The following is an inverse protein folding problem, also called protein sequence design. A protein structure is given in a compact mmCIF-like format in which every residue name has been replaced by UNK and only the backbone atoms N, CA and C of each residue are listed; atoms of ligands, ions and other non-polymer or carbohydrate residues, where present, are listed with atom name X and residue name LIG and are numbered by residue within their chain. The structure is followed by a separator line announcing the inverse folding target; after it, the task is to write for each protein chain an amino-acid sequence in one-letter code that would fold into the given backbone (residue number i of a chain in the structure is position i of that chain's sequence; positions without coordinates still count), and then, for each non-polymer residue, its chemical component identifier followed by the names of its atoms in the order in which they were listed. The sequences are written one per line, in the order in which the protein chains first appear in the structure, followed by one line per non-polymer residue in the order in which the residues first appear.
data_IF_275262903505
#
_entry.id   IF_275262903505
#
_cell.length_a   1.000
_cell.length_b   1.000
_cell.length_c   1.000
_cell.angle_alpha   90.00
_cell.angle_beta   90.00
_cell.angle_gamma   90.00
#
_symmetry.space_group_name_H-M   'P 1'
#
loop_
_entity.id
_entity.type
_entity.pdbx_description
1 polymer ?
#
# COMPACT_ATOMS: atom_id res chain seq x y z
N UNK A 1 18.80 -2.07 -7.64
CA UNK A 1 17.16 -1.79 -7.45
C UNK A 1 16.92 -1.74 -9.16
N UNK A 2 15.35 -2.05 -9.07
CA UNK A 2 14.75 -2.12 -10.45
C UNK A 2 14.53 -1.04 -11.23
N UNK A 3 15.03 -0.05 -11.17
CA UNK A 3 15.17 1.05 -12.41
C UNK A 3 16.15 1.02 -13.61
N UNK A 4 17.06 0.32 -12.89
CA UNK A 4 18.01 0.25 -14.50
C UNK A 4 18.09 -1.05 -14.93
N UNK A 5 16.88 -2.16 -14.61
CA UNK A 5 17.35 -3.00 -15.07
C UNK A 5 17.59 -3.62 -16.17
N UNK A 6 18.31 -4.07 -16.98
CA UNK A 6 18.42 -4.12 -18.68
C UNK A 6 17.40 -5.03 -19.01
N UNK A 7 16.85 -5.95 -18.42
CA UNK A 7 15.15 -6.60 -18.64
C UNK A 7 14.25 -5.95 -19.26
N UNK A 8 13.89 -4.67 -18.53
CA UNK A 8 12.58 -3.19 -18.09
C UNK A 8 12.43 -3.05 -19.97
N UNK A 9 11.41 -3.46 -20.78
CA UNK A 9 10.50 -3.33 -21.44
C UNK A 9 10.18 -2.01 -22.00
N UNK A 10 9.72 -1.41 -20.65
CA UNK A 10 9.30 0.08 -20.79
C UNK A 10 10.18 0.92 -20.06
N UNK A 11 10.18 2.23 -20.00
CA UNK A 11 11.38 3.44 -19.22
C UNK A 11 10.56 3.66 -18.01
N UNK A 12 9.43 3.46 -17.55
CA UNK A 12 8.86 4.03 -16.93
C UNK A 12 8.29 2.74 -15.60
N UNK A 13 7.96 2.62 -14.54
CA UNK A 13 7.46 1.75 -13.67
C UNK A 13 6.00 2.24 -13.49
N UNK A 14 4.71 1.44 -13.87
CA UNK A 14 3.61 1.89 -13.85
C UNK A 14 2.35 1.61 -13.26
N UNK A 15 1.65 1.82 -12.82
CA UNK A 15 0.33 1.67 -11.78
C UNK A 15 -0.93 1.28 -12.77
N UNK A 16 -1.16 0.52 -13.25
CA UNK A 16 -2.24 -0.25 -14.16
C UNK A 16 -3.55 -0.77 -14.10
N UNK A 17 -5.15 -0.29 -14.42
CA UNK A 17 -6.01 -0.89 -14.36
C UNK A 17 -6.62 -1.84 -15.52
N UNK A 18 -7.11 -2.65 -14.81
CA UNK A 18 -7.77 -3.94 -15.98
C UNK A 18 -9.30 -3.61 -15.62
N UNK A 19 -10.33 -3.29 -17.01
CA UNK A 19 -11.08 -3.13 -16.68
C UNK A 19 -12.02 -4.00 -16.22
N UNK A 20 -13.30 -4.63 -16.28
CA UNK A 20 -13.65 -6.03 -16.35
C UNK A 20 -13.92 -6.57 -17.79
N UNK A 21 -13.83 -5.61 -19.00
CA UNK A 21 -13.82 -6.28 -20.43
C UNK A 21 -12.52 -6.30 -20.78
N UNK A 22 -11.59 -6.74 -19.67
CA UNK A 22 -10.09 -7.03 -19.67
C UNK A 22 -9.06 -5.73 -20.50
N UNK A 23 -9.99 -4.46 -20.62
CA UNK A 23 -8.93 -3.13 -20.93
C UNK A 23 -7.99 -2.95 -20.11
N UNK A 24 -6.77 -2.66 -20.51
CA UNK A 24 -5.40 -2.54 -19.57
C UNK A 24 -5.51 -0.46 -19.88
N UNK A 25 -5.04 -0.11 -18.68
CA UNK A 25 -4.97 1.52 -18.98
C UNK A 25 -3.93 1.25 -18.22
N UNK A 26 -2.84 2.49 -18.24
CA UNK A 26 -1.94 2.85 -17.72
C UNK A 26 -2.63 4.51 -17.36
N UNK A 27 -2.54 4.00 -15.48
CA UNK A 27 -2.91 5.20 -14.66
C UNK A 27 -1.96 6.17 -13.96
N UNK A 28 -0.83 5.49 -13.97
CA UNK A 28 0.35 6.49 -13.39
C UNK A 28 1.62 5.84 -13.71
N UNK A 29 2.66 6.42 -14.18
CA UNK A 29 4.11 6.19 -14.24
C UNK A 29 5.32 7.42 -13.94
N UNK A 30 5.08 8.06 -12.85
CA UNK A 30 5.71 8.70 -12.18
C UNK A 30 6.26 8.77 -10.60
N UNK A 31 5.88 7.49 -10.57
CA UNK A 31 6.51 6.05 -9.04
C UNK A 31 7.95 6.13 -9.64
N UNK A 32 8.70 6.12 -9.03
CA UNK A 32 10.21 5.11 -9.58
C UNK A 32 10.15 3.60 -9.11
N UNK A 33 9.51 3.30 -8.00
CA UNK A 33 8.74 1.79 -7.65
C UNK A 33 7.10 1.69 -7.05
N UNK A 34 6.42 1.99 -7.64
CA UNK A 34 5.22 1.68 -7.01
C UNK A 34 5.04 0.48 -6.74
N UNK A 35 4.45 0.10 -5.69
CA UNK A 35 4.40 -1.39 -5.09
C UNK A 35 2.87 -1.73 -4.19
N UNK A 36 3.13 -0.88 -3.14
CA UNK A 36 1.99 -1.44 -2.07
C UNK A 36 0.84 -0.83 -2.63
N UNK A 37 -0.34 -0.93 -2.58
CA UNK A 37 -1.66 -0.65 -3.70
C UNK A 37 -2.68 -0.78 -2.42
N UNK A 38 -3.99 -0.39 -2.36
CA UNK A 38 -5.11 -0.12 -1.66
C UNK A 38 -6.02 1.13 -1.83
N UNK A 39 -7.24 0.43 -2.20
CA UNK A 39 -8.64 1.60 -2.06
C UNK A 39 -8.59 2.14 -0.34
N UNK A 40 -9.55 3.10 -0.32
CA UNK A 40 -10.64 3.62 0.73
C UNK A 40 -11.36 2.62 0.87
N UNK A 41 -12.09 2.69 2.30
CA UNK A 41 -12.86 1.49 1.74
C UNK A 41 -14.52 1.98 1.38
N UNK A 42 -14.54 3.30 0.70
CA UNK A 42 -15.39 3.84 0.25
C UNK A 42 -14.71 4.13 -1.85
N UNK A 43 -13.67 3.75 -1.91
CA UNK A 43 -12.74 3.60 -3.32
C UNK A 43 -12.96 5.09 -3.72
N UNK A 44 -13.02 5.97 -3.22
CA UNK A 44 -13.20 7.20 -3.72
C UNK A 44 -11.45 8.00 -3.34
N UNK A 45 -10.51 7.21 -2.97
CA UNK A 45 -9.20 7.39 -2.93
C UNK A 45 -8.19 5.71 -3.03
N UNK A 46 -7.81 6.32 -3.82
CA UNK A 46 -6.34 5.32 -4.09
C UNK A 46 -5.02 5.40 -3.59
N UNK A 47 -4.17 4.64 -2.93
CA UNK A 47 -3.41 4.34 -2.14
C UNK A 47 -1.82 3.83 -3.05
N UNK A 48 -1.13 4.20 -3.11
CA UNK A 48 0.12 3.69 -3.86
C UNK A 48 1.20 3.93 -2.97
N UNK A 49 2.17 3.21 -2.39
CA UNK A 49 3.35 3.21 -1.63
C UNK A 49 4.36 3.53 -2.38
N UNK A 50 5.45 3.85 -2.87
CA UNK A 50 6.88 4.25 -3.44
C UNK A 50 7.80 3.31 -3.00
N UNK A 51 8.43 2.45 -4.11
CA UNK A 51 9.67 1.26 -3.14
C UNK A 51 10.51 2.96 -3.67
N UNK A 52 11.35 3.57 -2.92
CA UNK A 52 12.10 4.83 -3.51
C UNK A 52 12.51 5.03 -2.00
N UNK A 53 13.75 4.24 -1.76
CA UNK A 53 15.07 4.81 -0.69
C UNK A 53 14.92 6.59 -0.24
N UNK A 54 14.87 6.80 -1.06
CA UNK A 54 15.11 8.34 -1.02
C UNK A 54 13.69 9.33 -1.31
N UNK A 55 12.78 8.41 -1.65
CA UNK A 55 11.34 9.30 -1.35
C UNK A 55 10.12 8.56 -0.67
N UNK A 56 10.49 7.71 0.12
CA UNK A 56 9.47 6.50 1.15
C UNK A 56 8.34 7.40 1.08
N UNK A 57 6.98 7.88 0.68
CA UNK A 57 5.85 8.11 0.37
C UNK A 57 4.62 7.00 0.23
N UNK A 58 3.87 6.96 0.63
CA UNK A 58 2.76 6.84 0.46
C UNK A 58 1.58 8.04 -0.73
N UNK A 59 1.75 8.03 -1.81
CA UNK A 59 0.64 9.15 -2.42
C UNK A 59 -0.85 8.54 -2.18
N UNK A 60 -1.77 9.30 -2.47
CA UNK A 60 -2.91 9.37 -2.63
C UNK A 60 -3.17 9.82 -3.66
N UNK A 61 -4.42 9.36 -4.62
CA UNK A 61 -5.21 9.79 -5.47
C UNK A 61 -6.75 9.53 -5.97
N UNK A 62 -7.12 10.32 -5.97
CA UNK A 62 -9.04 10.42 -6.17
C UNK A 62 -8.90 9.90 -7.26
N UNK A 63 -9.98 9.12 -7.09
CA UNK A 63 -10.27 7.77 -8.36
C UNK A 63 -11.81 8.51 -8.55
N UNK A 64 -11.77 8.73 -9.74
CA UNK A 64 -12.72 9.17 -10.85
C UNK A 64 -14.38 8.46 -11.31
N UNK A 65 -15.36 8.94 -11.30
CA UNK A 65 -16.63 7.99 -11.69
C UNK A 65 -15.88 7.08 -13.19
N UNK A 66 -15.03 7.28 -14.09
CA UNK A 66 -14.78 6.47 -15.07
C UNK A 66 -13.38 5.68 -14.75
N UNK A 67 -12.88 5.41 -13.19
CA UNK A 67 -12.05 4.78 -12.90
C UNK A 67 -10.69 5.58 -13.10
N UNK A 68 -10.39 6.89 -13.90
CA UNK A 68 -9.27 7.40 -13.66
C UNK A 68 -8.98 7.84 -12.40
N UNK A 69 -7.50 8.58 -12.24
CA UNK A 69 -6.81 8.83 -11.47
C UNK A 69 -6.85 10.76 -11.55
N UNK A 70 -7.29 11.08 -10.44
CA UNK A 70 -6.64 12.78 -10.43
C UNK A 70 -5.21 12.66 -10.32
N UNK A 71 -4.64 14.39 -10.16
CA UNK A 71 -3.44 14.55 -9.73
C UNK A 71 -3.04 13.60 -8.24
N UNK A 72 -2.14 13.21 -7.59
CA UNK A 72 -1.47 12.66 -6.92
C UNK A 72 -1.03 13.55 -5.90
N UNK A 73 -1.48 13.59 -4.73
CA UNK A 73 -0.71 13.96 -3.18
C UNK A 73 0.61 12.97 -2.26
N UNK A 74 1.25 13.75 -1.67
CA UNK A 74 1.73 12.73 -0.24
C UNK A 74 0.38 12.93 0.61
N UNK A 75 0.35 11.32 0.67
CA UNK A 75 -0.30 10.85 2.34
C UNK A 75 -0.18 11.02 3.45
N UNK A 76 0.96 10.34 3.23
CA UNK A 76 2.31 10.19 4.32
C UNK A 76 3.76 10.25 3.71
N UNK A 77 4.96 10.63 4.79
CA UNK A 77 6.37 10.81 4.15
C UNK A 77 6.90 9.91 5.05
N UNK A 78 7.91 8.86 4.83
CA UNK A 78 8.19 8.13 5.75
C UNK A 78 9.43 8.29 5.44
N UNK A 79 10.31 9.38 4.44
CA UNK A 79 11.81 9.50 4.07
C UNK A 79 12.77 9.71 5.46
N UNK A 80 12.04 10.44 6.20
CA UNK A 80 13.48 10.65 7.60
C UNK A 80 13.30 9.89 8.20
N UNK A 81 12.57 8.74 8.14
CA UNK A 81 12.32 7.37 9.42
C UNK A 81 13.57 6.67 9.19
N UNK A 82 14.14 6.12 10.79
CA UNK A 82 15.17 5.43 10.63
C UNK A 82 14.44 3.69 9.69
N UNK A 83 15.68 3.51 9.84
CA UNK A 83 15.61 1.52 8.82
C UNK A 83 15.70 2.07 8.01
N UNK A 84 16.36 0.87 7.25
CA UNK A 84 16.75 1.02 5.69
C UNK A 84 15.75 -0.18 5.32
N UNK A 85 14.54 0.44 4.71
CA UNK A 85 13.58 -0.33 4.11
C UNK A 85 12.50 0.94 3.51
N UNK A 86 12.29 0.76 2.07
CA UNK A 86 11.63 1.39 1.13
C UNK A 86 10.03 1.13 2.07
N UNK A 87 9.02 1.20 1.43
CA UNK A 87 7.39 0.69 0.90
C UNK A 87 7.11 0.07 0.35
N UNK A 88 6.49 -1.47 0.94
CA UNK A 88 6.42 -2.35 0.55
C UNK A 88 4.91 -2.70 0.44
N UNK A 89 4.05 -3.47 0.73
CA UNK A 89 2.37 -3.80 1.48
C UNK A 89 2.16 -2.60 2.10
N UNK A 90 0.67 -2.40 1.20
CA UNK A 90 0.02 -1.38 1.86
C UNK A 90 -1.42 -2.37 1.97
N UNK A 91 -2.27 -1.91 2.99
CA UNK A 91 -3.37 -2.72 3.34
C UNK A 91 -4.38 -1.24 3.94
N UNK A 92 -6.06 -1.62 4.05
CA UNK A 92 -6.57 -0.26 4.77
C UNK A 92 -7.71 -1.70 5.99
N UNK A 93 -7.72 -0.97 6.70
CA UNK A 93 -9.13 -1.39 7.85
C UNK A 93 -9.88 -0.46 7.57
N UNK A 94 -11.08 -1.52 8.03
CA UNK A 94 -12.80 -0.98 7.86
C UNK A 94 -13.32 0.40 8.08
N UNK A 95 -12.18 1.20 9.17
CA UNK A 95 -12.15 2.65 9.86
C UNK A 95 -11.42 3.60 8.65
N UNK A 96 -11.14 3.32 7.75
CA UNK A 96 -9.90 3.77 6.43
C UNK A 96 -8.46 3.98 7.17
N UNK A 97 -7.99 3.39 8.06
CA UNK A 97 -6.66 3.34 8.57
C UNK A 97 -5.57 2.35 7.36
N UNK A 98 -4.83 3.21 7.26
CA UNK A 98 -3.48 2.33 6.27
C UNK A 98 -2.92 1.70 7.45
N UNK A 99 -2.22 0.71 6.50
CA UNK A 99 -1.29 -0.71 7.27
C UNK A 99 -0.44 -0.63 5.83
N UNK A 100 1.01 0.20 6.35
CA UNK A 100 1.66 0.56 5.75
C UNK A 100 3.07 -0.26 6.07
N UNK A 101 3.84 -1.28 5.25
CA UNK A 101 5.04 -1.98 5.15
C UNK A 101 6.24 -0.54 5.46
N UNK A 102 6.76 -0.38 6.42
CA UNK A 102 7.89 0.83 5.81
C UNK A 102 9.01 0.54 7.43
N UNK A 103 9.87 1.81 6.60
CA UNK A 103 10.68 1.76 7.69
C UNK A 103 10.76 1.69 9.47
N UNK A 104 11.49 0.65 10.06
CA UNK A 104 11.43 -0.28 10.90
C UNK A 104 9.97 -0.72 11.49
N UNK A 105 9.46 -1.07 10.81
CA UNK A 105 7.80 -1.55 10.95
C UNK A 105 6.76 -1.97 10.26
N UNK A 106 5.99 -2.25 10.20
CA UNK A 106 4.15 -2.05 9.99
C UNK A 106 3.74 -0.82 10.47
N UNK A 107 3.53 0.26 9.60
CA UNK A 107 3.02 1.73 10.46
C UNK A 107 1.61 1.52 10.23
N UNK A 108 0.91 2.34 11.51
CA UNK A 108 -0.23 2.57 10.88
C UNK A 108 -0.75 3.77 11.23
N UNK A 109 -1.38 4.37 10.26
CA UNK A 109 -1.75 5.97 9.43
C UNK A 109 -3.21 5.80 9.92
N UNK A 110 -3.84 6.92 10.31
CA UNK A 110 -5.22 6.87 10.32
C UNK A 110 -5.87 7.67 9.32
N UNK A 111 -6.97 7.52 8.95
CA UNK A 111 -7.69 8.38 7.35
C UNK A 111 -7.46 9.57 7.26
N UNK A 112 -6.90 10.16 8.14
CA UNK A 112 -7.00 11.85 8.79
C UNK A 112 -5.06 11.90 8.09
N UNK A 113 -4.48 10.64 7.85
CA UNK A 113 -2.94 10.64 7.42
C UNK A 113 -2.03 10.87 8.60
N UNK A 114 -2.62 10.76 10.16
CA UNK A 114 -2.27 10.35 11.22
C UNK A 114 -1.63 9.33 11.78
N UNK A 115 0.22 9.52 12.02
CA UNK A 115 0.74 7.72 12.27
C UNK A 115 0.09 7.88 13.98
N UNK A 116 -0.82 6.85 14.39
CA UNK A 116 -1.18 5.91 15.31
C UNK A 116 -0.69 4.93 16.08
N UNK A 117 0.38 4.47 14.94
CA UNK A 117 1.34 2.99 15.70
C UNK A 117 2.22 2.53 14.91
N UNK A 118 2.91 1.97 15.51
CA UNK A 118 3.93 0.64 14.62
C UNK A 118 3.67 -0.54 14.96
N UNK A 119 3.54 -1.28 14.32
CA UNK A 119 3.38 -2.74 15.07
C UNK A 119 5.01 -3.27 14.29
N UNK A 120 5.53 -3.92 15.35
CA UNK A 120 6.47 -4.88 15.04
C UNK A 120 6.66 -6.37 15.82
N UNK A 121 7.10 -6.94 14.37
CA UNK A 121 7.07 -7.97 14.23
C UNK A 121 8.03 -8.99 14.69
N UNK A 122 8.90 -10.01 14.59
CA UNK A 122 10.03 -10.71 15.04
C UNK A 122 11.32 -10.33 14.05
N UNK A 123 10.73 -10.28 12.53
CA UNK A 123 11.41 -9.87 11.63
C UNK A 123 10.12 -9.23 10.80
N UNK A 124 10.88 -8.31 10.08
CA UNK A 124 10.46 -7.15 8.99
C UNK A 124 9.17 -7.96 8.12
N UNK A 125 8.58 -7.17 8.23
CA UNK A 125 6.79 -7.11 7.76
C UNK A 125 7.14 -6.66 6.03
N UNK A 126 6.95 -7.66 5.31
CA UNK A 126 6.68 -6.57 3.62
C UNK A 126 5.51 -6.98 3.03
N UNK A 127 4.77 -7.77 3.26
CA UNK A 127 3.17 -7.61 3.08
C UNK A 127 1.87 -8.57 4.30
N UNK A 128 1.26 -7.70 4.44
CA UNK A 128 0.15 -8.23 5.61
C UNK A 128 -1.45 -8.65 4.71
N UNK A 129 -2.47 -9.53 4.93
CA UNK A 129 -4.00 -9.15 4.84
C UNK A 129 -4.50 -9.63 6.22
N UNK A 130 -5.68 -9.25 6.05
CA UNK A 130 -6.98 -9.47 7.03
C UNK A 130 -7.55 -10.97 6.39
N UNK A 131 -7.45 -11.60 7.70
CA UNK A 131 -8.81 -13.31 7.41
C UNK A 131 -9.20 -13.59 8.52
N UNK A 132 -9.14 -14.93 8.94
CA UNK A 132 -10.33 -15.50 9.95
C UNK A 132 -11.79 -15.35 9.69
N UNK A 133 -12.55 -16.01 10.03
CA UNK A 133 -13.90 -16.01 9.98
C UNK A 133 -14.48 -14.68 10.79
N UNK A 134 -14.20 -13.77 11.29
CA UNK A 134 -14.73 -12.73 11.10
C UNK A 134 -13.80 -11.36 10.24
N UNK A 135 -12.98 -11.63 10.08
CA UNK A 135 -12.07 -10.81 9.41
C UNK A 135 -11.05 -9.57 10.42
N UNK A 136 -10.63 -10.02 11.65
CA UNK A 136 -9.91 -9.54 12.38
C UNK A 136 -9.02 -10.27 13.07
N UNK A 137 -8.13 -10.68 12.04
CA UNK A 137 -6.94 -11.97 11.97
C UNK A 137 -5.89 -11.17 11.44
N UNK A 138 -5.35 -10.62 11.13
CA UNK A 138 -3.91 -9.39 10.24
C UNK A 138 -2.93 -10.85 10.61
N UNK A 139 -2.69 -11.37 9.38
CA UNK A 139 -1.98 -12.23 8.78
C UNK A 139 -0.68 -11.38 8.20
N UNK A 140 0.72 -11.75 8.57
CA UNK A 140 2.37 -10.64 8.58
C UNK A 140 2.88 -11.83 7.91
N UNK A 141 3.41 -11.42 6.46
CA UNK A 141 4.19 -12.08 5.47
C UNK A 141 5.55 -11.25 5.91
N UNK A 142 6.79 -11.93 6.43
CA UNK A 142 7.78 -11.05 7.34
C UNK A 142 9.04 -12.14 6.86
N UNK A 143 10.13 -11.84 5.81
CA UNK A 143 10.81 -12.39 5.13
C UNK A 143 10.73 -14.07 5.42
N UNK A 144 11.22 -14.68 5.90
CA UNK A 144 11.36 -16.07 6.49
C UNK A 144 10.15 -16.78 6.91
N UNK A 145 9.20 -15.58 7.59
CA UNK A 145 8.31 -16.35 9.04
C UNK A 145 7.06 -15.90 8.15
N UNK A 146 5.89 -16.84 8.81
CA UNK A 146 4.82 -15.91 8.80
C UNK A 146 3.92 -16.07 9.97
N UNK A 147 3.07 -14.52 10.55
CA UNK A 147 3.23 -14.46 12.10
C UNK A 147 1.06 -14.14 11.89
N UNK A 148 0.91 -13.62 12.73
CA UNK A 148 -0.62 -13.35 12.46
C UNK A 148 -0.59 -13.00 13.96
N UNK A 149 -1.51 -11.69 13.91
CA UNK A 149 -1.87 -11.05 15.27
C UNK A 149 -3.69 -10.72 15.15
N UNK A 150 -4.09 -10.97 16.25
CA UNK A 150 -5.66 -10.84 16.60
C UNK A 150 -6.06 -8.76 16.78
N UNK A 151 -7.06 -8.27 16.00
CA UNK A 151 -7.18 -7.07 16.21
C UNK A 151 -8.33 -7.03 16.18
N UNK A 152 -8.96 -5.86 16.71
CA UNK A 152 -9.90 -5.25 17.26
C UNK A 152 -10.97 -4.95 16.52
N UNK A 153 -10.41 -4.36 14.78
CA UNK A 153 -11.19 -3.96 13.57
C UNK A 153 -11.04 -5.22 12.64
N UNK A 154 -11.90 -5.34 11.72
CA UNK A 154 -12.16 -5.85 10.65
C UNK A 154 -11.58 -4.95 9.62
N UNK A 155 -10.46 -5.95 8.63
CA UNK A 155 -9.80 -5.40 7.23
C UNK A 155 -11.59 -5.14 6.29
N UNK A 156 -11.03 -3.98 5.99
CA UNK A 156 -11.69 -2.86 4.39
C UNK A 156 -12.17 -4.61 3.46
N UNK A 157 -13.51 -4.95 3.49
CA UNK A 157 -13.99 -5.62 2.69
C UNK A 157 -14.14 -4.99 1.18
N UNK A 158 -13.70 -6.08 -0.26
CA UNK A 158 -13.66 -5.52 -1.63
C UNK A 158 -14.95 -5.53 -1.33
N UNK A 159 -15.67 -4.78 -2.42
CA UNK A 159 -16.79 -4.92 -2.65
C UNK A 159 -16.90 -5.84 -3.95
N UNK A 160 -17.68 -6.88 -3.73
CA UNK A 160 -17.92 -7.91 -5.07
C UNK A 160 -19.93 -7.36 -5.74
N UNK A 161 -19.51 -6.39 -6.76
CA UNK A 161 -20.63 -6.07 -7.54
C UNK A 161 -21.05 -7.93 -8.05
#
# INVERSE_FOLDING_TARGET
MFENDPRKEIPWSGVYRISPDGDITLLNKDLKGPNGIAFSPDEKYLYVGDWDPEHKVVMRYQVNGDGTLSEGEPFYDMTDAPGEDAIDGIKVDASGNLYVSGPGGLWVISSEGKHIGTIIAPRHVHNMAWGGEDGKTLFLCAQSGLYMMRLGIEGAKPHYN
#
